data_IF_037925307196
#
_entry.id   IF_037925307196
#
_cell.length_a   1.000
_cell.length_b   1.000
_cell.length_c   1.000
_cell.angle_alpha   90.00
_cell.angle_beta   90.00
_cell.angle_gamma   90.00
#
_symmetry.space_group_name_H-M   'P 1'
#
loop_
_entity.id
_entity.type
_entity.pdbx_description
1 polymer ?
#
# COMPACT_ATOMS: atom_id res chain seq x y z
N UNK A 1 -14.28 5.99 -18.81
CA UNK A 1 -13.06 6.35 -18.70
C UNK A 1 -11.89 5.81 -18.38
N UNK A 2 -11.50 5.37 -18.46
CA UNK A 2 -10.09 4.12 -17.57
C UNK A 2 -9.08 5.03 -17.75
N UNK A 3 -8.77 5.57 -16.33
CA UNK A 3 -7.76 6.49 -16.11
C UNK A 3 -6.78 5.38 -15.87
N UNK A 4 -6.11 4.93 -16.38
CA UNK A 4 -4.94 4.00 -16.26
C UNK A 4 -3.89 4.88 -15.53
N UNK A 5 -4.45 4.59 -14.20
CA UNK A 5 -3.32 5.07 -13.09
C UNK A 5 -1.83 4.46 -13.35
N UNK A 6 -1.14 4.86 -13.91
CA UNK A 6 0.71 4.63 -13.94
C UNK A 6 1.21 5.07 -12.68
N UNK A 7 2.06 3.30 -12.62
CA UNK A 7 2.37 3.10 -11.48
C UNK A 7 3.91 4.28 -11.43
N UNK A 8 4.00 4.93 -10.77
CA UNK A 8 4.98 5.85 -10.51
C UNK A 8 5.56 6.08 -8.80
N UNK A 9 6.46 6.39 -8.74
CA UNK A 9 7.41 6.76 -7.37
C UNK A 9 7.02 8.38 -6.98
N UNK A 10 6.01 8.75 -5.93
CA UNK A 10 6.15 9.76 -5.79
C UNK A 10 7.20 10.32 -4.72
N UNK A 11 8.31 11.38 -5.12
CA UNK A 11 9.04 11.56 -4.12
C UNK A 11 8.99 13.44 -3.80
N UNK A 12 9.33 14.52 -3.16
CA UNK A 12 9.70 15.51 -2.91
C UNK A 12 10.55 15.66 -4.14
N UNK A 13 10.84 17.32 -4.63
CA UNK A 13 11.18 17.84 -5.28
C UNK A 13 12.96 17.85 -5.04
N UNK A 14 13.61 18.24 -3.72
CA UNK A 14 14.67 17.83 -2.72
C UNK A 14 15.11 16.79 -2.81
N UNK A 15 14.12 15.46 -2.65
CA UNK A 15 14.97 14.27 -3.51
C UNK A 15 15.10 13.69 -4.50
N UNK A 16 14.51 14.44 -5.60
CA UNK A 16 14.55 14.11 -6.89
C UNK A 16 16.09 14.85 -7.35
N UNK A 17 16.55 16.16 -6.49
CA UNK A 17 17.43 16.85 -6.73
C UNK A 17 18.81 15.96 -6.38
N UNK A 18 18.59 15.49 -5.22
CA UNK A 18 19.44 14.49 -4.32
C UNK A 18 19.97 13.13 -5.29
N UNK A 19 18.44 12.40 -5.51
CA UNK A 19 18.93 11.13 -6.50
C UNK A 19 19.19 11.36 -7.63
N UNK A 20 19.39 12.82 -8.81
CA UNK A 20 20.46 13.35 -9.79
C UNK A 20 21.57 13.47 -9.40
N UNK A 21 22.02 14.42 -7.98
CA UNK A 21 23.44 14.42 -7.74
C UNK A 21 24.08 13.18 -7.42
N UNK A 22 22.93 11.85 -6.83
CA UNK A 22 23.37 10.28 -6.10
C UNK A 22 23.76 9.64 -7.47
N UNK A 23 23.47 9.65 -8.47
CA UNK A 23 23.54 8.96 -9.86
C UNK A 23 24.39 9.78 -11.10
N UNK A 24 24.10 10.75 -10.95
CA UNK A 24 25.36 12.14 -11.84
C UNK A 24 23.89 11.54 -13.06
N UNK A 25 22.83 11.88 -12.96
CA UNK A 25 21.72 11.79 -13.87
C UNK A 25 21.10 12.86 -14.29
N UNK A 26 20.75 12.63 -15.45
CA UNK A 26 19.61 14.02 -15.80
C UNK A 26 18.03 13.81 -15.46
N UNK A 27 17.62 15.17 -15.20
CA UNK A 27 16.39 15.26 -14.38
C UNK A 27 15.26 14.18 -15.11
N UNK A 28 15.48 14.40 -16.49
CA UNK A 28 14.58 13.42 -17.43
C UNK A 28 14.99 11.98 -17.15
N UNK A 29 16.35 11.85 -16.83
CA UNK A 29 16.24 9.89 -16.33
C UNK A 29 15.88 9.86 -15.11
N UNK A 30 16.06 10.71 -14.10
CA UNK A 30 15.21 10.50 -12.82
C UNK A 30 13.71 10.18 -12.91
N UNK A 31 13.22 11.19 -13.93
CA UNK A 31 11.71 11.05 -14.20
C UNK A 31 11.63 9.80 -14.71
N UNK A 32 11.88 9.59 -15.88
CA UNK A 32 11.53 8.10 -16.46
C UNK A 32 11.61 6.68 -15.63
N UNK A 33 12.57 6.93 -14.65
CA UNK A 33 12.82 5.81 -13.88
C UNK A 33 11.75 5.65 -12.49
N UNK A 34 11.27 7.42 -12.22
CA UNK A 34 10.15 7.35 -11.52
C UNK A 34 8.94 6.93 -12.00
N UNK A 35 8.60 7.52 -13.57
CA UNK A 35 7.49 7.01 -13.44
C UNK A 35 7.51 5.27 -14.90
N UNK A 36 8.21 4.51 -13.98
CA UNK A 36 8.31 3.07 -15.26
C UNK A 36 8.66 3.34 -16.59
N UNK A 37 9.16 4.54 -17.10
CA UNK A 37 8.61 4.31 -18.61
C UNK A 37 10.09 4.08 -18.70
N UNK A 38 11.36 3.71 -18.06
CA UNK A 38 12.71 2.76 -18.17
C UNK A 38 13.10 2.05 -17.13
N UNK A 39 13.77 0.74 -17.89
CA UNK A 39 14.17 -0.50 -16.99
C UNK A 39 15.71 -0.50 -17.16
N UNK A 40 16.07 0.77 -17.28
CA UNK A 40 17.83 0.23 -16.93
C UNK A 40 18.30 -0.23 -15.64
N UNK A 41 19.54 -0.55 -15.92
CA UNK A 41 19.96 -1.02 -14.41
C UNK A 41 20.17 0.24 -13.62
N UNK A 42 20.19 1.30 -14.10
CA UNK A 42 20.52 2.68 -13.27
C UNK A 42 19.02 2.88 -12.95
N UNK A 43 17.84 2.79 -13.83
CA UNK A 43 16.70 3.14 -13.54
C UNK A 43 15.86 2.04 -12.07
N UNK A 44 16.79 0.93 -12.00
CA UNK A 44 16.30 -0.03 -10.83
C UNK A 44 16.89 0.48 -9.64
N UNK A 45 18.09 1.09 -9.68
CA UNK A 45 18.44 1.78 -8.68
C UNK A 45 18.00 3.26 -8.28
N UNK A 46 18.18 3.69 -9.03
CA UNK A 46 16.97 5.00 -8.60
C UNK A 46 15.97 4.93 -8.07
N UNK A 47 14.68 3.75 -8.50
CA UNK A 47 13.74 3.18 -7.77
C UNK A 47 13.66 3.08 -6.36
N UNK A 48 15.28 2.27 -6.55
CA UNK A 48 14.96 1.56 -4.56
C UNK A 48 15.60 2.57 -3.76
N UNK A 49 16.36 3.42 -4.11
CA UNK A 49 16.85 4.57 -3.34
C UNK A 49 15.96 5.94 -2.97
N UNK A 50 14.73 5.56 -4.22
CA UNK A 50 13.37 6.90 -3.77
C UNK A 50 12.92 5.46 -3.35
N UNK A 51 12.69 4.92 -2.91
CA UNK A 51 11.56 3.71 -1.75
C UNK A 51 12.07 3.62 -0.76
N UNK A 52 13.47 3.43 -0.43
CA UNK A 52 14.06 3.72 0.75
C UNK A 52 14.30 5.17 1.32
N UNK A 53 13.76 6.09 0.58
CA UNK A 53 14.12 7.18 1.36
C UNK A 53 12.97 7.77 1.33
N UNK A 54 11.97 6.89 1.23
CA UNK A 54 10.12 7.37 1.83
C UNK A 54 9.81 7.80 0.23
N UNK A 55 9.74 7.36 -0.63
CA UNK A 55 9.32 7.66 -1.88
C UNK A 55 7.77 6.90 -1.77
N UNK A 56 6.67 6.92 -2.08
CA UNK A 56 5.56 6.57 -2.37
C UNK A 56 5.41 6.31 -3.68
N UNK A 57 4.72 5.09 -3.82
CA UNK A 57 4.47 4.06 -5.44
C UNK A 57 2.93 4.87 -5.09
N UNK A 58 2.55 6.04 -5.97
CA UNK A 58 1.46 5.89 -6.58
C UNK A 58 1.26 4.95 -8.04
N UNK A 59 -0.54 4.55 -7.84
CA UNK A 59 -0.55 3.56 -8.71
C UNK A 59 -0.44 2.47 -8.76
N UNK A 60 0.54 2.15 -7.29
CA UNK A 60 0.17 0.72 -7.36
C UNK A 60 -1.45 0.88 -6.61
N UNK A 61 -2.61 0.09 -6.95
CA UNK A 61 -3.98 -0.20 -7.27
C UNK A 61 -4.30 0.11 -5.51
N UNK A 62 -5.02 1.01 -5.84
CA UNK A 62 -5.25 1.80 -4.37
C UNK A 62 -6.36 0.34 -4.33
N UNK A 63 -5.96 -0.04 -2.77
CA UNK A 63 -6.30 -1.69 -2.74
C UNK A 63 -7.73 -1.13 -2.27
N UNK A 64 -8.62 -1.99 -3.44
CA UNK A 64 -10.40 -1.95 -3.04
C UNK A 64 -10.57 -2.23 -1.70
N UNK A 65 -10.78 -1.35 -0.80
CA UNK A 65 -10.87 -0.88 0.69
C UNK A 65 -12.09 -0.50 0.68
N UNK A 66 -13.25 -1.70 0.76
CA UNK A 66 -14.13 -1.34 1.17
C UNK A 66 -14.58 -1.05 2.87
N UNK A 67 -15.10 -0.15 3.70
CA UNK A 67 -14.91 -0.13 4.91
C UNK A 67 -16.92 0.43 5.54
N UNK A 68 -16.73 -0.78 5.80
CA UNK A 68 -18.44 -0.68 6.79
C UNK A 68 -18.73 -0.53 8.15
N UNK A 69 -19.00 0.12 8.66
CA UNK A 69 -19.41 0.45 9.85
C UNK A 69 -21.10 -0.13 10.11
N UNK A 70 -20.86 -0.79 11.20
CA UNK A 70 -22.63 -1.08 11.68
C UNK A 70 -22.49 -0.81 12.87
N UNK A 71 -23.01 0.33 13.03
CA UNK A 71 -22.62 1.00 14.75
C UNK A 71 -23.56 0.40 15.60
N UNK A 72 -24.91 -0.26 15.39
CA UNK A 72 -25.38 -0.78 16.07
C UNK A 72 -24.79 -2.53 16.66
N UNK A 73 -24.07 -3.18 16.04
CA UNK A 73 -23.32 -4.28 16.21
C UNK A 73 -22.22 -3.67 16.36
N UNK A 74 -21.90 -2.96 16.64
CA UNK A 74 -20.65 -2.54 17.13
C UNK A 74 -19.60 -3.36 16.24
N UNK A 75 -19.78 -3.51 14.93
CA UNK A 75 -18.80 -3.96 13.88
C UNK A 75 -18.13 -3.18 13.08
N UNK A 76 -16.83 -3.19 12.82
CA UNK A 76 -16.28 -2.73 11.55
C UNK A 76 -16.07 -3.56 10.87
N UNK A 77 -16.40 -4.05 9.18
CA UNK A 77 -15.80 -5.05 8.19
C UNK A 77 -14.99 -4.12 7.57
N UNK A 78 -13.92 -4.63 7.07
CA UNK A 78 -13.19 -4.38 5.89
C UNK A 78 -13.06 -4.75 5.23
N UNK A 79 -13.64 -4.80 4.02
CA UNK A 79 -13.20 -5.67 2.31
C UNK A 79 -12.10 -5.71 1.81
N UNK A 80 -11.13 -6.45 1.52
CA UNK A 80 -10.24 -5.79 0.39
C UNK A 80 -9.68 -6.85 -0.88
N UNK A 81 -10.46 -6.49 -1.76
CA UNK A 81 -11.18 -6.93 -3.04
C UNK A 81 -12.16 -8.33 -2.72
N UNK A 82 -12.39 -8.96 -3.51
CA UNK A 82 -13.25 -9.95 -3.19
C UNK A 82 -12.75 -10.95 -2.52
N UNK A 83 -12.33 -11.22 -1.94
CA UNK A 83 -11.43 -12.53 -0.89
C UNK A 83 -11.04 -12.30 0.58
N UNK A 84 -10.94 -11.12 0.45
CA UNK A 84 -10.47 -10.85 2.10
C UNK A 84 -11.26 -10.28 2.57
N UNK A 85 -11.45 -10.33 3.92
CA UNK A 85 -12.36 -9.16 4.95
C UNK A 85 -11.73 -9.48 5.92
N UNK A 86 -11.64 -8.38 6.79
CA UNK A 86 -11.84 -7.97 8.23
C UNK A 86 -12.39 -7.91 9.13
N UNK A 87 -12.99 -8.60 10.01
CA UNK A 87 -14.00 -8.03 11.25
C UNK A 87 -14.03 -7.23 12.53
N UNK A 88 -13.59 -6.46 12.55
CA UNK A 88 -13.53 -5.62 14.12
C UNK A 88 -14.23 -5.48 15.32
N UNK A 89 -14.56 -6.29 15.63
CA UNK A 89 -15.68 -5.68 16.99
C UNK A 89 -15.04 -4.49 17.70
N UNK A 90 -16.22 -3.47 17.58
CA UNK A 90 -15.18 -2.30 18.13
C UNK A 90 -15.51 -2.20 20.17
N UNK A 91 -16.56 -3.38 20.67
CA UNK A 91 -17.01 -3.30 21.96
C UNK A 91 -15.54 -3.99 22.75
N UNK A 92 -15.05 -4.90 22.16
CA UNK A 92 -14.55 -5.97 23.06
C UNK A 92 -12.92 -6.07 22.59
N UNK A 93 -12.62 -5.46 21.46
CA UNK A 93 -11.39 -5.24 20.58
C UNK A 93 -10.72 -6.65 19.57
N UNK A 94 -11.79 -7.38 19.61
CA UNK A 94 -11.71 -8.31 18.66
C UNK A 94 -11.47 -7.97 17.17
N UNK A 95 -10.70 -8.84 16.33
CA UNK A 95 -10.22 -8.82 15.26
C UNK A 95 -10.05 -9.79 14.50
N UNK A 96 -10.67 -10.13 13.64
CA UNK A 96 -11.04 -11.40 12.69
C UNK A 96 -11.05 -11.32 11.41
N UNK A 97 -9.68 -12.43 10.58
CA UNK A 97 -9.65 -11.88 9.41
C UNK A 97 -9.91 -12.90 8.50
N UNK A 98 -10.79 -13.00 7.52
CA UNK A 98 -11.29 -13.66 6.82
C UNK A 98 -10.52 -13.83 5.28
N UNK A 99 -9.99 -15.05 4.74
CA UNK A 99 -9.58 -14.91 3.03
C UNK A 99 -10.47 -16.60 2.82
N UNK A 100 -10.91 -15.91 1.63
CA UNK A 100 -11.89 -17.13 0.92
C UNK A 100 -13.34 -17.36 1.66
N UNK A 101 -13.82 -16.98 2.45
CA UNK A 101 -14.43 -16.93 3.80
C UNK A 101 -13.98 -18.04 4.73
N UNK A 102 -13.14 -18.85 4.87
CA UNK A 102 -12.28 -19.50 5.88
C UNK A 102 -11.80 -17.87 7.44
N UNK A 103 -11.66 -18.00 8.23
CA UNK A 103 -11.00 -17.61 9.51
C UNK A 103 -9.76 -18.30 9.54
N UNK A 104 -8.95 -17.06 9.37
CA UNK A 104 -7.60 -17.79 9.17
C UNK A 104 -6.73 -17.13 9.83
N UNK A 105 -6.87 -15.75 10.50
CA UNK A 105 -6.52 -15.11 12.06
C UNK A 105 -7.37 -14.89 12.70
N UNK A 106 -7.44 -14.92 14.21
CA UNK A 106 -7.89 -14.10 15.15
C UNK A 106 -7.14 -13.51 15.87
N UNK A 107 -7.16 -11.62 16.48
CA UNK A 107 -6.42 -11.34 17.28
C UNK A 107 -7.44 -10.44 18.17
N UNK A 108 -7.03 -10.56 19.20
CA UNK A 108 -7.62 -9.18 20.00
C UNK A 108 -6.44 -8.26 20.64
N UNK A 109 -7.24 -6.98 21.17
CA UNK A 109 -6.67 -6.16 22.05
C UNK A 109 -5.45 -4.97 20.91
N UNK A 110 -5.48 -5.52 20.05
CA UNK A 110 -4.13 -4.85 19.46
C UNK A 110 -4.45 -2.94 19.48
N UNK A 111 -3.39 -2.57 19.67
CA UNK A 111 -3.34 -0.82 19.77
C UNK A 111 -2.97 -0.67 17.94
N UNK A 112 -3.68 0.83 17.83
CA UNK A 112 -4.00 1.28 16.64
C UNK A 112 -3.09 1.11 15.98
N UNK A 113 -1.45 0.93 16.22
CA UNK A 113 -0.13 1.16 15.33
C UNK A 113 -0.47 -0.62 14.99
N UNK A 114 -0.74 -1.65 15.43
CA UNK A 114 -0.55 -2.69 15.15
C UNK A 114 -1.42 -3.51 14.58
N UNK A 115 -3.30 -2.43 14.63
CA UNK A 115 -4.12 -2.46 13.38
C UNK A 115 -3.68 -2.00 12.16
N UNK A 116 -3.82 -0.68 12.30
CA UNK A 116 -2.78 -0.48 10.91
C UNK A 116 -1.62 -1.22 9.84
N UNK A 117 -0.92 -1.79 11.16
CA UNK A 117 0.34 -2.85 10.57
C UNK A 117 -0.56 -4.07 9.69
N UNK A 118 -1.86 -4.91 10.52
CA UNK A 118 -2.50 -5.45 10.23
C UNK A 118 -3.26 -5.58 8.79
N UNK A 119 -3.56 -4.52 8.59
CA UNK A 119 -4.66 -3.89 7.83
C UNK A 119 -3.53 -3.76 6.68
N UNK A 120 -2.55 -3.33 6.60
CA UNK A 120 -1.31 -3.41 5.42
C UNK A 120 -1.07 -4.73 4.99
N UNK A 121 -1.03 -5.49 5.87
CA UNK A 121 -0.35 -7.08 5.38
C UNK A 121 -1.79 -7.55 5.06
N UNK A 122 -2.82 -7.77 5.78
CA UNK A 122 -4.05 -8.04 5.25
C UNK A 122 -4.44 -7.87 3.70
N UNK A 123 -4.05 -6.19 3.45
CA UNK A 123 -4.08 -5.51 1.98
C UNK A 123 -2.71 -6.10 1.06
N UNK A 124 -2.08 -6.79 1.48
CA UNK A 124 -1.29 -6.84 0.70
C UNK A 124 -0.89 -8.59 0.30
N UNK A 125 -1.80 -9.01 1.01
CA UNK A 125 -2.21 -10.60 1.01
C UNK A 125 -3.04 -10.57 -0.20
N UNK A 126 -4.31 -9.62 -0.21
CA UNK A 126 -5.06 -9.68 -1.13
C UNK A 126 -4.63 -9.17 -2.10
N UNK A 127 -3.76 -8.35 -2.40
CA UNK A 127 -3.04 -7.70 -3.52
C UNK A 127 -2.18 -8.81 -4.13
N UNK A 128 -1.69 -10.16 -3.51
CA UNK A 128 -0.88 -11.27 -3.79
C UNK A 128 -1.81 -12.82 -4.06
N UNK A 129 -3.24 -12.61 -3.99
CA UNK A 129 -4.14 -13.90 -4.37
C UNK A 129 -4.72 -13.37 -5.78
#
# INVERSE_FOLDING_TARGET
MDCDMKKQILTDRAEKKYLQKLFDCTNVMVWKALTFESDSDLARRIRKAALERGGQLSGAAIPECDTTFQTSEHTMTQTFGSRVKIVANTKNGLILVYIDDKLEREVSHLTVTEFMKLQKEVQFIASSL
#
